data_IF_220378866231
#
_entry.id   IF_220378866231
#
_cell.length_a   1.000
_cell.length_b   1.000
_cell.length_c   1.000
_cell.angle_alpha   90.00
_cell.angle_beta   90.00
_cell.angle_gamma   90.00
#
_symmetry.space_group_name_H-M   'P 1'
#
loop_
_entity.id
_entity.type
_entity.pdbx_description
1 polymer ?
#
# COMPACT_ATOMS: atom_id res chain seq x y z
N UNK A 1 -15.81 5.51 -11.15
CA UNK A 1 -15.98 6.51 -9.94
C UNK A 1 -13.77 7.28 -9.25
N UNK A 2 -13.11 8.38 -9.94
CA UNK A 2 -12.09 8.42 -8.97
C UNK A 2 -12.10 8.46 -7.60
N UNK A 3 -11.87 8.17 -6.53
CA UNK A 3 -12.06 8.41 -5.28
C UNK A 3 -10.87 9.60 -4.91
N UNK A 4 -11.32 10.48 -4.89
CA UNK A 4 -10.75 11.84 -4.95
C UNK A 4 -10.23 11.38 -3.06
N UNK A 5 -8.54 11.16 -2.93
CA UNK A 5 -8.20 11.34 -1.49
C UNK A 5 -7.79 12.44 -0.92
N UNK A 6 -8.60 13.14 -0.17
CA UNK A 6 -7.97 14.40 0.71
C UNK A 6 -6.60 13.63 1.41
N UNK A 7 -5.30 14.55 1.33
CA UNK A 7 -4.29 14.34 1.88
C UNK A 7 -3.95 14.25 3.76
N UNK A 8 -4.36 12.91 3.91
CA UNK A 8 -4.31 12.69 5.25
C UNK A 8 -2.89 12.81 6.32
N UNK A 9 -3.20 13.63 7.34
CA UNK A 9 -2.15 14.02 8.13
C UNK A 9 -1.02 13.58 8.19
N UNK A 10 -0.01 14.38 8.75
CA UNK A 10 1.90 14.37 8.68
C UNK A 10 2.50 12.97 9.08
N UNK A 11 1.58 11.84 9.83
CA UNK A 11 2.82 11.15 10.23
C UNK A 11 2.63 9.83 9.39
N UNK A 12 3.65 9.17 8.54
CA UNK A 12 3.62 8.39 8.07
C UNK A 12 3.89 6.75 8.55
N UNK A 13 2.56 6.23 8.34
CA UNK A 13 3.01 4.65 8.65
C UNK A 13 3.80 3.75 7.85
N UNK A 14 4.54 3.67 8.90
CA UNK A 14 5.59 2.57 8.48
C UNK A 14 5.02 1.54 7.59
N UNK A 15 5.38 1.31 6.18
CA UNK A 15 5.24 -0.25 5.46
C UNK A 15 5.55 -1.19 6.12
N UNK A 16 5.29 -2.91 5.87
CA UNK A 16 6.56 -3.75 6.11
C UNK A 16 6.93 -3.91 5.12
N UNK A 17 8.42 -4.32 5.39
CA UNK A 17 9.66 -4.63 4.32
C UNK A 17 9.26 -5.11 2.78
N UNK A 18 8.66 -5.87 2.72
CA UNK A 18 7.72 -6.51 1.52
C UNK A 18 7.00 -5.13 0.78
N UNK A 19 6.70 -4.55 1.09
CA UNK A 19 5.84 -3.60 0.97
C UNK A 19 6.22 -2.13 0.26
N UNK A 20 7.79 -2.17 1.34
CA UNK A 20 8.45 -0.85 0.64
C UNK A 20 9.31 -1.31 -0.14
N UNK A 21 9.69 -2.66 -0.18
CA UNK A 21 10.44 -3.42 -1.24
C UNK A 21 9.79 -3.22 -2.58
N UNK A 22 8.51 -3.78 -2.59
CA UNK A 22 7.42 -3.64 -3.89
C UNK A 22 7.40 -2.06 -4.68
N UNK A 23 7.08 -1.62 -3.52
CA UNK A 23 6.85 0.07 -3.42
C UNK A 23 8.11 0.69 -4.37
N UNK A 24 9.19 0.63 -3.87
CA UNK A 24 10.91 1.09 -4.34
C UNK A 24 10.89 0.56 -6.13
N UNK A 25 10.31 -0.92 -6.51
CA UNK A 25 9.89 -1.43 -8.17
C UNK A 25 9.34 0.05 -8.68
N UNK A 26 8.30 0.88 -8.23
CA UNK A 26 7.07 1.56 -8.61
C UNK A 26 6.48 2.84 -7.82
N UNK A 27 7.63 3.78 -8.60
CA UNK A 27 7.33 4.60 -7.79
C UNK A 27 6.17 5.52 -7.92
N UNK A 28 4.91 5.26 -9.23
CA UNK A 28 3.97 4.94 -9.23
C UNK A 28 3.10 5.23 -8.26
N UNK A 29 3.09 3.95 -7.69
CA UNK A 29 2.38 3.07 -6.85
C UNK A 29 3.00 3.93 -5.19
N UNK A 30 4.12 4.21 -5.37
CA UNK A 30 4.61 4.98 -4.24
C UNK A 30 4.13 5.93 -3.87
N UNK A 31 4.34 6.82 -5.30
CA UNK A 31 3.27 8.19 -5.15
C UNK A 31 1.83 8.14 -4.35
N UNK A 32 0.90 7.09 -5.04
CA UNK A 32 -0.41 7.28 -4.58
C UNK A 32 -0.57 6.24 -3.07
N UNK A 33 0.69 5.48 -2.68
CA UNK A 33 0.21 5.09 -0.94
C UNK A 33 0.46 5.91 -0.21
N UNK A 34 1.63 7.05 -0.53
CA UNK A 34 2.35 8.21 0.60
C UNK A 34 0.97 9.34 0.35
N UNK A 35 0.17 9.39 -0.81
CA UNK A 35 -0.84 10.12 -0.65
C UNK A 35 -2.33 9.35 -0.16
N UNK A 36 -2.26 7.85 0.38
CA UNK A 36 -3.19 7.45 0.97
C UNK A 36 -3.11 8.09 2.77
N UNK A 37 -4.74 7.98 3.05
CA UNK A 37 -4.50 8.05 4.63
C UNK A 37 -3.84 7.09 5.69
N UNK A 38 -3.05 7.05 6.67
CA UNK A 38 -3.20 6.26 8.16
C UNK A 38 -3.47 5.11 7.92
N UNK A 39 -4.91 5.18 7.62
CA UNK A 39 -6.19 4.14 8.10
C UNK A 39 -5.83 3.15 6.91
N UNK A 40 -6.00 3.64 5.71
CA UNK A 40 -5.40 2.69 4.12
C UNK A 40 -4.33 1.84 4.84
N UNK A 41 -3.38 2.85 4.67
CA UNK A 41 -1.92 1.92 4.46
C UNK A 41 -1.64 1.48 6.45
N UNK A 42 -2.20 1.56 7.58
CA UNK A 42 -2.73 0.50 8.30
C UNK A 42 -3.28 -0.73 7.84
N UNK A 43 -4.28 -0.82 7.20
CA UNK A 43 -5.10 -1.72 6.68
C UNK A 43 -4.70 -2.77 5.75
N UNK A 44 -3.72 -2.28 5.02
CA UNK A 44 -2.42 -2.45 3.94
C UNK A 44 -1.79 -3.48 4.39
N UNK A 45 -1.10 -2.61 5.53
CA UNK A 45 0.33 -2.95 6.36
C UNK A 45 -0.14 -4.24 7.10
N UNK A 46 -1.41 -4.21 7.78
CA UNK A 46 -2.04 -5.12 8.69
C UNK A 46 -2.41 -6.44 7.91
N UNK A 47 -3.14 -6.13 6.82
CA UNK A 47 -3.27 -7.33 5.57
C UNK A 47 -2.17 -8.09 5.14
N UNK A 48 -1.06 -7.50 5.02
CA UNK A 48 0.34 -7.97 4.19
C UNK A 48 0.74 -8.68 5.52
N UNK A 49 1.38 -8.22 7.06
CA UNK A 49 2.01 -8.33 7.91
C UNK A 49 1.09 -9.95 8.59
N UNK A 50 -0.52 -10.30 8.34
CA UNK A 50 -0.92 -10.87 8.70
C UNK A 50 -1.26 -12.66 7.49
N UNK A 51 0.03 -12.27 6.89
CA UNK A 51 0.35 -13.59 5.76
C UNK A 51 1.24 -13.88 6.97
N UNK A 52 1.67 -15.42 7.03
CA UNK A 52 2.30 -16.47 7.61
C UNK A 52 3.37 -16.32 7.23
N UNK A 53 3.78 -16.42 5.79
CA UNK A 53 4.65 -16.84 4.46
C UNK A 53 5.38 -15.30 4.74
N UNK A 54 6.61 -15.33 4.16
CA UNK A 54 7.07 -14.13 3.80
C UNK A 54 6.79 -13.72 2.33
N UNK A 55 7.17 -14.88 1.32
CA UNK A 55 6.48 -15.22 0.53
C UNK A 55 4.47 -14.74 -0.12
N UNK A 56 4.34 -15.22 0.65
CA UNK A 56 2.53 -14.54 0.40
C UNK A 56 2.42 -13.32 1.01
N UNK A 57 3.66 -12.81 1.80
CA UNK A 57 3.73 -11.06 2.31
C UNK A 57 4.16 -9.98 1.40
N UNK A 58 4.97 -11.24 0.19
CA UNK A 58 5.80 -10.39 -0.85
C UNK A 58 4.56 -10.79 -1.96
N UNK A 59 3.86 -11.36 -2.57
CA UNK A 59 2.30 -11.37 -3.29
C UNK A 59 1.43 -10.61 -3.20
N UNK A 60 0.92 -10.16 -1.98
CA UNK A 60 0.40 -9.35 -1.44
C UNK A 60 0.49 -8.11 -1.37
N UNK A 61 1.65 -7.83 -1.11
CA UNK A 61 2.30 -6.34 -1.27
C UNK A 61 2.60 -6.01 -3.21
N UNK A 62 2.61 -7.27 -3.97
CA UNK A 62 2.54 -7.10 -5.21
C UNK A 62 1.04 -6.81 -5.85
N UNK A 63 0.48 -7.54 -5.09
CA UNK A 63 -1.30 -7.24 -5.97
C UNK A 63 -1.54 -5.77 -5.25
N UNK A 64 -0.94 -5.32 -4.00
CA UNK A 64 -1.67 -3.91 -3.33
C UNK A 64 -1.04 -2.86 -4.30
N UNK A 65 0.24 -3.00 -4.60
CA UNK A 65 0.83 -2.09 -5.90
C UNK A 65 0.05 -2.01 -7.12
N UNK A 66 -0.40 -3.49 -7.25
CA UNK A 66 -0.63 -3.14 -9.36
C UNK A 66 -2.12 -2.89 -8.71
N UNK A 67 -3.25 -2.69 -7.70
CA UNK A 67 -4.21 -2.42 -7.43
C UNK A 67 -4.12 -0.69 -7.61
N UNK A 68 -2.59 -0.50 -6.40
CA UNK A 68 -2.77 1.02 -6.73
C UNK A 68 -2.01 1.73 -8.25
N UNK A 69 -1.41 1.22 -8.55
CA UNK A 69 -1.51 1.48 -10.12
C UNK A 69 -2.56 1.45 -11.01
N UNK A 70 -3.28 0.91 -11.14
CA UNK A 70 -4.60 1.14 -11.51
C UNK A 70 -5.36 1.83 -10.78
N UNK A 71 -4.91 2.85 -9.92
CA UNK A 71 -5.73 3.79 -9.07
C UNK A 71 -6.97 3.39 -8.56
N UNK A 72 -6.69 2.37 -7.94
CA UNK A 72 -8.01 1.37 -7.62
C UNK A 72 -7.96 1.24 -6.18
N UNK A 73 -8.57 2.03 -5.26
CA UNK A 73 -8.61 1.30 -3.71
C UNK A 73 -9.35 0.33 -3.52
N UNK A 74 -8.97 -0.34 -2.85
CA UNK A 74 -9.81 -1.90 -2.34
C UNK A 74 -11.16 -1.15 -1.55
N UNK A 75 -12.09 -1.19 -2.03
CA UNK A 75 -13.41 -0.87 -1.66
C UNK A 75 -14.34 -1.48 -0.82
#
# INVERSE_FOLDING_TARGET
>A
MAVAFEPADPEPVRPPAELADALRGEPDAATFFDGLSGFYQRQYAGWIAGAKSADTRASRAAEVVALLKQGRKQR
#
